data_IF_853118395677
#
_entry.id   IF_853118395677
#
_cell.length_a   1.000
_cell.length_b   1.000
_cell.length_c   1.000
_cell.angle_alpha   90.00
_cell.angle_beta   90.00
_cell.angle_gamma   90.00
#
_symmetry.space_group_name_H-M   'P 1'
#
loop_
_entity.id
_entity.type
_entity.pdbx_description
1 polymer ?
#
# COMPACT_ATOMS: atom_id res chain seq x y z
N UNK A 1 14.10 -2.17 -2.81
CA UNK A 1 15.56 -2.06 -2.19
C UNK A 1 15.13 -2.16 -0.82
N UNK A 2 14.04 -1.55 -0.31
CA UNK A 2 13.38 -1.47 1.24
C UNK A 2 13.04 -3.14 1.71
N UNK A 3 11.87 -3.67 0.90
CA UNK A 3 11.80 -4.93 1.09
C UNK A 3 12.92 -6.15 1.26
N UNK A 4 14.07 -5.49 0.59
CA UNK A 4 15.27 -6.60 0.70
C UNK A 4 16.00 -5.94 2.67
N UNK A 5 16.07 -4.78 2.77
CA UNK A 5 16.23 -4.09 4.22
C UNK A 5 15.56 -5.06 4.94
N UNK A 6 14.30 -4.95 5.28
CA UNK A 6 13.20 -5.63 5.68
C UNK A 6 13.66 -7.18 6.08
N UNK A 7 13.98 -8.09 5.12
CA UNK A 7 14.07 -9.38 5.15
C UNK A 7 15.51 -9.43 6.18
N UNK A 8 16.40 -8.61 5.53
CA UNK A 8 17.71 -8.61 6.46
C UNK A 8 17.46 -8.28 7.86
N UNK A 9 16.87 -7.87 8.59
CA UNK A 9 16.40 -7.15 9.54
C UNK A 9 15.55 -8.63 10.33
N UNK A 10 14.65 -9.05 9.56
CA UNK A 10 14.28 -10.31 10.41
C UNK A 10 12.67 -9.60 10.18
N UNK A 11 12.09 -9.01 9.93
CA UNK A 11 10.74 -7.90 9.92
C UNK A 11 9.71 -8.82 8.85
N UNK A 12 10.46 -9.37 7.73
CA UNK A 12 9.58 -10.12 6.92
C UNK A 12 10.79 -11.33 6.18
N UNK A 13 9.89 -12.63 6.12
CA UNK A 13 10.14 -13.67 4.85
C UNK A 13 9.24 -13.57 4.17
N UNK A 14 9.70 -14.24 2.96
CA UNK A 14 8.56 -15.03 1.81
C UNK A 14 9.44 -16.76 1.78
N UNK A 15 8.61 -17.22 2.26
CA UNK A 15 8.73 -18.98 2.37
C UNK A 15 8.96 -19.48 1.20
N UNK A 16 7.91 -18.91 0.21
CA UNK A 16 8.30 -19.89 -1.00
C UNK A 16 8.02 -18.71 -2.10
N UNK A 17 9.51 -19.08 -2.90
CA UNK A 17 9.92 -18.01 -3.83
C UNK A 17 10.04 -18.64 -5.23
N UNK A 18 9.51 -18.52 -6.33
CA UNK A 18 9.46 -19.15 -7.69
C UNK A 18 10.90 -19.28 -8.26
N UNK A 19 11.79 -17.91 -7.97
CA UNK A 19 13.10 -18.32 -8.58
C UNK A 19 14.00 -17.80 -7.32
N UNK A 20 14.47 -18.48 -6.66
CA UNK A 20 14.86 -18.47 -5.04
C UNK A 20 16.80 -17.80 -4.81
N UNK A 21 16.95 -17.04 -5.82
CA UNK A 21 17.81 -16.43 -6.34
C UNK A 21 18.85 -14.94 -4.97
N UNK A 22 17.38 -14.69 -4.68
CA UNK A 22 17.13 -13.68 -3.80
C UNK A 22 16.34 -14.09 -2.99
N UNK A 23 16.46 -13.77 -1.76
CA UNK A 23 15.64 -14.17 -0.21
C UNK A 23 14.03 -13.30 -0.93
N UNK A 24 14.14 -12.42 -1.41
CA UNK A 24 12.90 -12.46 -2.19
C UNK A 24 12.59 -12.59 -3.33
N UNK A 25 11.04 -12.42 -3.67
CA UNK A 25 10.83 -11.81 -5.10
C UNK A 25 11.03 -11.20 -5.58
N UNK A 26 12.13 -11.05 -6.09
CA UNK A 26 12.66 -9.30 -6.35
C UNK A 26 11.72 -8.91 -7.80
N UNK A 27 11.33 -9.84 -8.69
CA UNK A 27 10.94 -9.21 -9.45
C UNK A 27 9.51 -9.25 -9.70
N UNK A 28 8.74 -9.79 -8.89
CA UNK A 28 7.20 -9.06 -8.45
C UNK A 28 7.03 -8.05 -7.64
N UNK A 29 8.28 -7.92 -6.82
CA UNK A 29 8.58 -6.96 -5.76
C UNK A 29 8.98 -5.06 -7.01
N UNK A 30 9.45 -5.75 -7.45
CA UNK A 30 9.85 -4.49 -8.60
C UNK A 30 8.96 -3.86 -9.47
N UNK A 31 7.90 -4.71 -10.33
CA UNK A 31 6.87 -5.07 -11.19
C UNK A 31 6.17 -3.98 -10.61
N UNK A 32 5.46 -4.57 -9.02
CA UNK A 32 4.32 -4.42 -8.35
C UNK A 32 4.51 -3.00 -7.61
N UNK A 33 5.89 -2.56 -6.97
CA UNK A 33 5.73 -1.21 -6.22
C UNK A 33 5.61 -0.33 -7.46
N UNK A 34 7.11 -0.51 -8.46
CA UNK A 34 6.78 0.33 -9.78
C UNK A 34 5.68 1.18 -9.90
N UNK A 35 4.73 -0.29 -10.19
CA UNK A 35 3.69 0.40 -11.34
C UNK A 35 2.40 1.02 -10.58
N UNK A 36 2.80 0.57 -9.16
CA UNK A 36 1.99 1.79 -8.32
C UNK A 36 2.63 2.85 -7.93
N UNK A 37 3.59 3.25 -7.79
CA UNK A 37 4.23 4.43 -8.04
C UNK A 37 4.33 5.41 -9.05
N UNK A 38 4.54 4.83 -10.10
CA UNK A 38 4.13 5.20 -11.10
C UNK A 38 2.98 5.59 -11.57
N UNK A 39 1.99 4.88 -10.94
CA UNK A 39 0.51 5.59 -11.32
C UNK A 39 0.23 6.41 -10.18
N UNK A 40 0.58 6.10 -9.03
CA UNK A 40 0.78 7.13 -7.80
C UNK A 40 1.41 9.19 -8.09
N UNK A 41 2.43 8.83 -8.46
CA UNK A 41 2.71 9.88 -8.98
C UNK A 41 2.62 10.66 -10.57
N UNK A 42 2.06 9.71 -11.24
CA UNK A 42 1.33 10.49 -12.61
C UNK A 42 -0.13 11.17 -12.13
N UNK A 43 -0.56 10.75 -11.19
CA UNK A 43 -2.05 10.58 -11.04
C UNK A 43 -2.11 11.63 -9.90
N UNK A 44 -1.67 11.41 -9.05
CA UNK A 44 -1.61 12.25 -7.76
C UNK A 44 -1.77 13.84 -8.00
N UNK A 45 -3.26 14.13 -7.15
CA UNK A 45 -3.96 15.62 -7.24
C UNK A 45 -3.10 16.72 -6.86
N UNK A 46 -2.61 17.42 -7.38
CA UNK A 46 -2.01 18.89 -7.00
C UNK A 46 -1.79 19.46 -5.48
N UNK A 47 -3.06 19.52 -5.33
CA UNK A 47 -3.52 20.06 -3.44
C UNK A 47 -3.21 18.64 -2.64
N UNK A 48 -2.26 19.42 -1.95
CA UNK A 48 -2.09 17.97 -0.32
C UNK A 48 -3.21 17.81 0.29
N UNK A 49 -4.03 18.00 0.39
CA UNK A 49 -5.26 17.88 0.72
C UNK A 49 -6.02 16.83 0.13
N UNK A 50 -6.13 16.96 -1.04
CA UNK A 50 -6.78 15.80 -1.86
C UNK A 50 -5.01 14.15 -1.79
N UNK A 51 -4.14 15.12 -1.62
CA UNK A 51 -3.41 13.52 -1.63
C UNK A 51 -3.37 12.48 -0.59
N UNK A 52 -3.57 13.02 0.62
CA UNK A 52 -4.14 12.17 1.90
C UNK A 52 -5.29 11.07 1.18
N UNK A 53 -6.13 11.06 0.46
CA UNK A 53 -7.18 10.49 0.26
C UNK A 53 -6.69 9.69 -0.95
N UNK A 54 -6.16 9.86 -1.94
CA UNK A 54 -5.72 9.41 -2.96
C UNK A 54 -4.46 8.40 -2.42
N UNK A 55 -3.61 8.76 -1.96
CA UNK A 55 -2.50 7.81 -1.60
C UNK A 55 -3.16 6.59 -0.38
N UNK A 56 -3.98 7.10 0.82
CA UNK A 56 -5.04 6.06 1.26
C UNK A 56 -5.76 5.28 0.39
N UNK A 57 -6.22 5.72 -0.44
CA UNK A 57 -6.97 4.84 -1.55
C UNK A 57 -5.82 3.32 -2.05
N UNK A 58 -4.64 4.03 -2.42
CA UNK A 58 -3.33 2.70 -3.08
C UNK A 58 -3.15 2.17 -1.71
N UNK A 59 -2.59 3.00 -0.60
CA UNK A 59 -2.02 1.88 0.91
C UNK A 59 -2.88 1.16 1.24
N UNK A 60 -4.24 1.58 1.49
CA UNK A 60 -5.41 0.76 1.58
C UNK A 60 -5.48 -0.62 1.08
N UNK A 61 -5.43 -0.37 -0.59
CA UNK A 61 -5.41 -1.75 -1.15
C UNK A 61 -4.80 -2.56 -1.13
N UNK A 62 -3.03 -1.70 -1.16
CA UNK A 62 -1.96 -2.45 -0.93
C UNK A 62 -2.12 -3.09 0.14
N UNK A 63 -2.82 -3.04 1.43
CA UNK A 63 -2.46 -3.13 2.77
C UNK A 63 -3.71 -4.57 2.50
N UNK A 64 -4.81 -4.46 1.94
CA UNK A 64 -5.47 -5.58 1.93
C UNK A 64 -5.16 -6.62 1.11
N UNK A 65 -4.25 -6.32 -0.19
CA UNK A 65 -3.06 -7.51 -0.71
C UNK A 65 -2.81 -8.22 0.13
N UNK A 66 -1.81 -7.30 0.63
CA UNK A 66 -0.77 -8.12 1.12
C UNK A 66 -1.32 -8.68 2.48
N UNK A 67 -2.34 -8.10 3.16
CA UNK A 67 -3.13 -9.44 3.84
C UNK A 67 -3.96 -10.29 3.43
N UNK A 68 -4.14 -10.59 2.35
CA UNK A 68 -4.80 -11.85 1.83
C UNK A 68 -3.67 -12.69 1.26
N UNK A 69 -2.65 -12.07 0.65
CA UNK A 69 -1.55 -13.04 0.34
C UNK A 69 -1.12 -13.58 1.56
N UNK A 70 -0.65 -12.46 2.50
CA UNK A 70 -0.61 -12.98 3.97
C UNK A 70 -1.36 -14.34 4.77
N UNK A 71 -2.30 -14.67 4.17
CA UNK A 71 -2.91 -15.23 5.37
C UNK A 71 -3.99 -16.75 4.30
N UNK A 72 -4.20 -16.04 3.26
CA UNK A 72 -4.05 -17.02 2.20
C UNK A 72 -3.46 -17.72 1.33
N UNK A 73 -2.39 -17.00 1.17
CA UNK A 73 -0.90 -17.99 0.75
C UNK A 73 0.44 -18.22 1.54
N UNK A 74 1.18 -18.66 1.68
CA UNK A 74 2.45 -18.40 2.37
C UNK A 74 3.72 -17.85 1.46
N UNK A 75 2.95 -16.26 0.67
CA UNK A 75 3.73 -15.77 0.51
C UNK A 75 4.24 -14.88 0.58
N UNK A 76 3.73 -14.63 2.00
CA UNK A 76 4.37 -13.10 2.74
C UNK A 76 4.11 -13.89 4.37
N UNK A 77 5.29 -14.11 5.07
CA UNK A 77 5.24 -14.28 7.00
C UNK A 77 5.61 -12.86 7.03
N UNK A 78 5.00 -12.64 8.11
CA UNK A 78 5.12 -11.07 9.12
C UNK A 78 6.33 -11.81 10.05
N UNK A 79 7.64 -11.54 10.56
CA UNK A 79 8.16 -12.33 11.65
C UNK A 79 8.99 -11.13 12.38
N UNK A 80 9.21 -11.57 13.85
CA UNK A 80 9.64 -10.22 15.21
C UNK A 80 8.28 -10.16 15.13
N UNK A 81 7.96 -9.24 16.28
CA UNK A 81 7.58 -7.38 16.17
C UNK A 81 6.51 -6.92 15.34
N UNK A 82 7.00 -6.93 14.24
CA UNK A 82 6.51 -6.91 12.71
C UNK A 82 5.08 -7.25 12.89
N UNK A 83 3.97 -6.46 12.48
CA UNK A 83 3.37 -6.56 12.85
C UNK A 83 1.69 -5.68 11.11
N UNK A 84 1.17 -6.31 11.09
CA UNK A 84 -0.06 -5.18 10.40
C UNK A 84 0.27 -3.43 10.46
N UNK A 85 0.68 -3.09 11.69
CA UNK A 85 0.62 -1.46 12.12
C UNK A 85 1.98 -1.34 11.47
N UNK A 86 2.87 -1.67 11.43
CA UNK A 86 4.58 -1.50 11.02
C UNK A 86 4.22 -1.24 9.55
N UNK A 87 3.81 -2.81 8.72
CA UNK A 87 3.53 -2.44 7.50
C UNK A 87 2.61 -1.20 6.96
N UNK A 88 1.42 -0.97 7.09
CA UNK A 88 0.75 0.22 6.67
C UNK A 88 1.60 1.61 7.10
N UNK A 89 2.40 1.72 8.10
CA UNK A 89 3.08 2.92 8.36
C UNK A 89 4.12 2.79 7.38
N UNK A 90 4.60 1.71 7.36
CA UNK A 90 5.51 1.62 5.95
C UNK A 90 4.96 1.99 4.56
N UNK A 91 3.79 1.79 4.34
CA UNK A 91 3.42 2.19 3.05
C UNK A 91 3.20 3.30 2.75
N UNK A 92 2.86 4.33 3.73
CA UNK A 92 2.59 5.26 3.93
C UNK A 92 3.75 6.52 3.58
N UNK A 93 4.69 5.93 4.30
CA UNK A 93 5.90 6.21 4.41
C UNK A 93 6.50 6.03 2.70
N UNK A 94 6.57 5.14 2.50
CA UNK A 94 6.92 4.88 1.16
C UNK A 94 6.52 5.56 -0.02
N UNK A 95 5.11 5.70 0.44
CA UNK A 95 4.16 6.48 -1.09
C UNK A 95 4.47 8.22 -0.71
N UNK A 96 4.36 8.56 0.42
CA UNK A 96 5.05 10.04 0.66
C UNK A 96 6.29 10.37 -0.44
N UNK A 97 7.49 9.96 0.31
CA UNK A 97 8.85 9.82 0.08
C UNK A 97 8.35 9.48 -1.69
N UNK A 98 7.81 8.90 -2.35
CA UNK A 98 7.67 8.72 -3.57
C UNK A 98 7.18 9.52 -4.59
N UNK A 99 6.04 10.26 -4.29
CA UNK A 99 5.57 11.53 -4.35
C UNK A 99 6.21 12.68 -4.38
N UNK A 100 6.87 13.04 -3.31
CA UNK A 100 7.62 13.61 -3.30
C UNK A 100 9.12 13.95 -3.96
N UNK A 101 9.81 12.55 -4.38
CA UNK A 101 10.90 12.48 -5.33
C UNK A 101 10.29 12.64 -6.95
N UNK A 102 9.35 12.04 -7.07
CA UNK A 102 8.11 12.04 -8.52
C UNK A 102 7.97 13.31 -8.85
N UNK A 103 7.53 13.96 -7.54
CA UNK A 103 6.91 15.78 -7.82
C UNK A 103 8.23 16.75 -8.26
N UNK A 104 9.07 15.85 -8.65
CA UNK A 104 10.64 16.38 -8.16
C UNK A 104 11.04 16.26 -9.80
N UNK A 105 11.18 14.77 -9.68
CA UNK A 105 11.94 13.91 -11.61
C UNK A 105 11.12 14.25 -12.39
N UNK A 106 9.95 14.03 -12.36
CA UNK A 106 8.81 14.04 -13.58
C UNK A 106 8.44 15.89 -13.61
N UNK A 107 8.63 16.29 -14.70
CA UNK A 107 8.20 17.55 -15.31
C UNK A 107 6.66 17.80 -15.37
N UNK A 108 6.00 18.41 -15.04
CA UNK A 108 4.34 18.81 -14.77
C UNK A 108 3.49 18.22 -16.03
N UNK A 109 4.21 18.74 -17.34
CA UNK A 109 3.29 18.12 -18.53
C UNK A 109 3.47 16.95 -18.74
N UNK A 110 4.06 15.63 -18.04
CA UNK A 110 4.00 14.40 -18.04
C UNK A 110 3.16 13.52 -17.37
N UNK A 111 2.96 14.71 -16.08
CA UNK A 111 1.97 14.18 -14.94
C UNK A 111 0.78 14.78 -15.32
N UNK A 112 -0.61 13.74 -14.96
CA UNK A 112 -2.11 13.67 -15.28
C UNK A 112 -2.27 13.84 -14.07
N UNK A 113 -2.56 14.93 -13.51
CA UNK A 113 -3.05 15.09 -12.08
C UNK A 113 -4.75 14.56 -12.03
N UNK A 114 -5.15 13.73 -11.16
CA UNK A 114 -6.33 13.53 -10.69
C UNK A 114 -7.34 15.06 -10.83
N UNK A 115 -8.47 15.61 -11.39
CA UNK A 115 -9.19 16.68 -11.33
C UNK A 115 -9.51 16.72 -9.97
N UNK A 116 -9.37 17.82 -9.05
CA UNK A 116 -10.03 18.32 -7.50
C UNK A 116 -11.44 17.82 -7.29
N UNK A 117 -12.31 18.02 -8.88
CA UNK A 117 -13.67 17.86 -8.83
C UNK A 117 -14.17 15.88 -8.72
N UNK A 118 -13.33 15.77 -8.68
CA UNK A 118 -13.22 14.17 -8.80
C UNK A 118 -13.47 13.39 -7.45
N UNK A 119 -13.34 14.24 -6.17
CA UNK A 119 -13.00 14.24 -5.05
C UNK A 119 -14.50 14.80 -4.24
N UNK A 120 -15.00 15.39 -5.12
CA UNK A 120 -16.52 16.03 -4.51
C UNK A 120 -17.69 14.81 -4.11
N UNK A 121 -18.22 14.83 -3.33
CA UNK A 121 -19.46 14.56 -3.43
C UNK A 121 -20.14 14.12 -4.63
N UNK A 122 -20.59 12.82 -5.23
CA UNK A 122 -21.35 12.81 -6.27
C UNK A 122 -20.71 12.80 -7.87
N UNK A 123 -19.53 12.72 -7.52
CA UNK A 123 -18.15 12.10 -8.62
C UNK A 123 -17.52 11.00 -8.34
N UNK A 124 -17.05 10.37 -9.16
CA UNK A 124 -16.70 8.74 -9.18
C UNK A 124 -15.56 8.74 -8.43
N UNK A 125 -14.69 9.36 -7.94
CA UNK A 125 -13.89 8.92 -6.95
C UNK A 125 -14.21 9.40 -5.56
N UNK A 126 -14.90 9.97 -4.86
CA UNK A 126 -15.64 10.44 -3.74
C UNK A 126 -16.09 9.01 -3.77
N UNK A 127 -16.69 8.01 -4.67
CA UNK A 127 -16.86 6.98 -4.51
C UNK A 127 -15.53 5.96 -4.10
N UNK A 128 -14.97 5.87 -4.88
CA UNK A 128 -13.93 4.77 -4.11
C UNK A 128 -13.15 5.01 -3.42
N UNK A 129 -12.96 6.53 -2.43
CA UNK A 129 -12.35 6.71 -1.68
C UNK A 129 -13.56 5.96 -0.26
N UNK A 130 -14.54 6.37 -0.65
CA UNK A 130 -15.40 6.24 0.77
C UNK A 130 -15.52 4.44 0.58
N UNK A 131 -15.71 3.91 -0.17
CA UNK A 131 -15.64 2.08 -0.23
C UNK A 131 -14.32 2.05 0.21
N UNK A 132 -13.27 2.22 -0.29
CA UNK A 132 -11.83 1.83 -0.11
C UNK A 132 -11.85 1.85 1.49
N UNK A 133 -12.23 3.08 2.22
CA UNK A 133 -12.37 3.11 3.90
C UNK A 133 -13.23 2.53 4.32
N UNK A 134 -14.56 2.69 4.01
CA UNK A 134 -15.72 1.96 4.66
C UNK A 134 -15.10 0.07 4.49
N UNK A 135 -14.49 -0.28 4.03
CA UNK A 135 -14.36 -1.69 3.95
C UNK A 135 -12.71 -1.90 4.71
N UNK A 136 -11.89 -1.06 4.56
CA UNK A 136 -10.84 -1.44 5.51
C UNK A 136 -11.11 -1.27 7.23
N UNK A 137 -12.04 -0.03 7.36
CA UNK A 137 -12.44 -0.11 9.00
C UNK A 137 -13.68 -1.22 8.78
N UNK A 138 -14.34 -1.51 8.63
CA UNK A 138 -15.48 -2.76 8.48
C UNK A 138 -14.14 -3.92 8.48
N UNK A 139 -13.17 -4.29 7.94
CA UNK A 139 -12.60 -5.82 8.14
C UNK A 139 -11.64 -5.63 9.30
N UNK A 140 -10.90 -4.09 9.41
CA UNK A 140 -10.15 -4.16 10.85
C UNK A 140 -10.83 -4.10 12.10
N UNK A 141 -12.31 -3.53 12.39
CA UNK A 141 -13.25 -4.17 13.23
C UNK A 141 -13.54 -4.88 13.09
N UNK A 142 -13.78 -6.07 12.24
CA UNK A 142 -14.34 -7.58 12.03
C UNK A 142 -13.12 -8.67 12.64
N UNK A 143 -11.60 -8.54 12.07
CA UNK A 143 -10.70 -9.03 12.47
C UNK A 143 -10.26 -8.50 13.99
N UNK A 144 -10.36 -7.69 14.67
CA UNK A 144 -9.76 -7.34 15.83
C UNK A 144 -11.52 -7.47 16.63
N UNK A 145 -12.66 -7.71 16.44
CA UNK A 145 -13.47 -8.64 16.99
C UNK A 145 -13.53 -10.03 17.35
N UNK A 146 -12.96 -10.63 16.38
CA UNK A 146 -12.62 -11.74 15.85
C UNK A 146 -11.45 -12.23 16.87
N UNK A 147 -10.26 -12.15 16.94
CA UNK A 147 -9.20 -11.92 17.75
C UNK A 147 -9.99 -12.06 19.13
N UNK A 148 -10.29 -11.41 19.70
CA UNK A 148 -11.05 -11.04 20.65
C UNK A 148 -11.86 -12.24 21.59
N UNK A 149 -12.53 -12.84 20.84
CA UNK A 149 -13.44 -13.97 20.91
C UNK A 149 -12.67 -15.16 21.52
N UNK A 150 -11.29 -15.13 20.41
CA UNK A 150 -10.36 -16.89 20.06
C UNK A 150 -9.94 -16.77 20.97
N UNK A 151 -9.10 -15.61 22.10
CA UNK A 151 -8.72 -15.00 23.74
C UNK A 151 -9.37 -15.48 24.34
N UNK A 152 -10.65 -15.60 24.78
CA UNK A 152 -11.67 -15.45 25.57
C UNK A 152 -12.05 -17.07 25.85
#
# INVERSE_FOLDING_TARGET
>A
MICYLFVEVGFYSFPYIFLPITKIPLIAILAAFSYYVILGVRYSPVNWAYKIAFYGVIVNTGMFLETVLKNMTNLIRYDFEWDFWGSYTTWWIFFILMEWIGGKIIPPHLRKPLNTDAFRFGHWFWFVIHIVAIFTIFLAGLYLGLQIKYQK
#
